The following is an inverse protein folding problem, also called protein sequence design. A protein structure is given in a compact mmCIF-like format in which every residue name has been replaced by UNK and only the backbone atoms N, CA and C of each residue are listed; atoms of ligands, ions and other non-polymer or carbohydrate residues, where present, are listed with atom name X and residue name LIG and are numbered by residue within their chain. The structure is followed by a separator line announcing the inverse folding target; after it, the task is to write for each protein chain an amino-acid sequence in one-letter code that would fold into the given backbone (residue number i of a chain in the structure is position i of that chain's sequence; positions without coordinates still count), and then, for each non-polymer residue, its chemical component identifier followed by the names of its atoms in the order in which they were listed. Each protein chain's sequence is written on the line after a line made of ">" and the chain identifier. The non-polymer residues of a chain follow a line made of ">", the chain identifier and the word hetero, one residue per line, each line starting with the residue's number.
data_IF_173692562272
#
_entry.id   IF_173692562272
#
_cell.length_a   1.000
_cell.length_b   1.000
_cell.length_c   1.000
_cell.angle_alpha   90.00
_cell.angle_beta   90.00
_cell.angle_gamma   90.00
#
_symmetry.space_group_name_H-M   'P 1'
#
loop_
_entity.id
_entity.type
_entity.pdbx_description
1 polymer ?
#
# COMPACT_ATOMS: atom_id res chain seq x y z
N UNK A 1 2.87 23.39 32.01
CA UNK A 1 4.54 23.06 31.35
C UNK A 1 5.19 24.19 30.91
N UNK A 2 6.27 24.59 31.74
CA UNK A 2 7.34 25.50 31.51
C UNK A 2 7.63 25.46 30.03
N UNK A 3 8.23 26.86 30.01
CA UNK A 3 9.53 26.85 28.86
C UNK A 3 10.33 25.67 28.23
N UNK A 4 11.48 25.62 29.33
CA UNK A 4 11.89 24.76 29.55
C UNK A 4 11.83 23.16 29.28
N UNK A 5 10.39 23.15 30.14
CA UNK A 5 10.05 21.20 29.91
C UNK A 5 9.71 21.40 27.88
N UNK A 6 8.94 22.28 27.48
CA UNK A 6 8.48 22.66 26.41
C UNK A 6 9.96 22.37 25.32
N UNK A 7 11.04 22.69 25.47
CA UNK A 7 12.57 22.94 24.71
C UNK A 7 13.11 21.49 25.09
N UNK A 8 13.02 20.95 26.05
CA UNK A 8 13.96 19.77 26.33
C UNK A 8 13.25 18.52 25.65
N UNK A 9 11.78 18.67 25.50
CA UNK A 9 10.96 17.66 24.95
C UNK A 9 11.14 17.77 23.54
N UNK A 10 10.78 18.93 22.96
CA UNK A 10 11.45 19.45 21.38
C UNK A 10 13.05 18.52 21.09
N UNK A 11 14.13 19.33 21.89
CA UNK A 11 15.49 18.37 21.78
C UNK A 11 15.31 16.82 21.74
N UNK A 12 14.63 16.37 22.52
CA UNK A 12 14.74 14.58 22.41
C UNK A 12 13.87 14.28 21.31
N UNK A 13 13.04 15.22 20.41
CA UNK A 13 12.31 14.21 19.77
C UNK A 13 13.12 14.92 18.37
N UNK A 14 14.11 15.81 18.25
CA UNK A 14 14.68 16.39 17.28
C UNK A 14 15.76 15.38 16.98
N UNK A 15 16.41 14.66 18.39
CA UNK A 15 17.43 13.84 18.48
C UNK A 15 17.02 12.49 18.34
N UNK A 16 15.98 11.90 18.27
CA UNK A 16 15.46 10.47 17.76
C UNK A 16 14.93 10.50 16.38
N UNK A 17 14.39 11.70 15.83
CA UNK A 17 14.69 11.63 14.38
C UNK A 17 16.24 11.95 13.18
N UNK A 18 16.81 12.51 14.13
CA UNK A 18 18.42 12.68 13.95
C UNK A 18 19.00 11.14 13.78
N UNK A 19 18.96 10.15 14.60
CA UNK A 19 19.22 9.00 15.20
C UNK A 19 19.33 7.78 13.84
N UNK A 20 17.74 7.83 13.27
CA UNK A 20 17.63 6.81 11.89
C UNK A 20 18.33 7.72 10.88
N UNK A 21 19.12 7.41 10.47
CA UNK A 21 20.26 8.08 9.56
C UNK A 21 19.81 7.50 8.14
N UNK A 22 19.61 6.14 8.24
CA UNK A 22 19.05 5.48 7.08
C UNK A 22 17.30 5.30 6.78
N UNK A 23 17.01 5.93 7.69
CA UNK A 23 15.32 6.06 7.41
C UNK A 23 14.56 6.84 6.66
N UNK A 24 13.86 6.71 5.38
CA UNK A 24 12.84 8.40 4.94
C UNK A 24 11.70 7.99 5.63
N UNK A 25 11.17 8.54 6.33
CA UNK A 25 9.80 8.72 6.65
C UNK A 25 8.88 9.76 6.17
N UNK A 26 7.69 9.14 5.20
CA UNK A 26 6.98 10.13 4.20
C UNK A 26 5.55 9.59 4.70
N UNK A 27 4.36 9.91 4.39
CA UNK A 27 3.14 9.58 4.03
C UNK A 27 3.06 8.82 2.75
N UNK A 28 3.39 9.45 1.61
CA UNK A 28 3.44 8.66 0.45
C UNK A 28 5.23 8.61 -0.41
N UNK A 29 5.42 7.68 -1.53
CA UNK A 29 6.38 7.47 -1.75
C UNK A 29 5.63 7.16 -3.60
N UNK A 30 6.22 7.81 -3.87
CA UNK A 30 5.80 8.19 -5.53
C UNK A 30 6.73 7.73 -6.61
N UNK A 31 6.56 6.31 -7.11
CA UNK A 31 7.99 6.16 -8.40
C UNK A 31 7.43 6.74 -9.51
N UNK A 32 7.69 7.82 -9.91
CA UNK A 32 7.74 8.66 -11.72
C UNK A 32 8.52 8.48 -12.78
N UNK A 33 7.87 7.86 -13.80
CA UNK A 33 8.70 7.87 -14.86
C UNK A 33 9.16 9.25 -15.63
N UNK A 34 10.14 8.90 -16.35
CA UNK A 34 10.79 10.25 -17.16
C UNK A 34 9.85 11.58 -17.39
N UNK A 35 8.34 10.98 -17.73
CA UNK A 35 6.85 11.80 -18.34
C UNK A 35 6.43 12.19 -17.01
N UNK A 36 7.05 12.38 -15.74
CA UNK A 36 6.15 12.46 -14.10
C UNK A 36 4.71 11.65 -14.21
N UNK A 37 4.85 10.53 -14.81
CA UNK A 37 3.54 10.07 -14.87
C UNK A 37 4.04 8.76 -13.34
N UNK A 38 2.88 8.49 -12.56
CA UNK A 38 3.21 7.44 -11.38
C UNK A 38 3.30 6.15 -11.88
N UNK A 39 4.49 5.52 -11.39
CA UNK A 39 4.15 3.96 -12.20
C UNK A 39 3.96 2.93 -10.60
N UNK A 40 4.86 3.65 -9.76
CA UNK A 40 4.04 3.11 -8.38
C UNK A 40 4.10 3.62 -7.25
N UNK A 41 3.20 3.40 -6.31
CA UNK A 41 2.94 4.65 -5.06
C UNK A 41 3.34 3.16 -3.61
N UNK A 42 3.85 3.20 -2.63
CA UNK A 42 3.30 3.27 -1.48
C UNK A 42 3.23 4.03 -0.21
N UNK A 43 1.86 4.12 0.07
CA UNK A 43 1.23 4.62 0.75
C UNK A 43 0.13 4.41 1.78
N UNK A 44 -0.64 5.04 2.16
CA UNK A 44 -1.39 4.83 3.64
C UNK A 44 -2.87 4.78 2.78
N UNK A 45 -3.62 3.84 2.74
CA UNK A 45 -5.13 4.11 2.14
C UNK A 45 -6.20 3.48 3.66
N UNK A 46 -6.89 4.71 3.81
CA UNK A 46 -7.51 4.27 5.43
C UNK A 46 -6.67 4.24 6.31
N UNK A 47 -7.25 3.44 7.06
CA UNK A 47 -6.45 2.46 8.59
C UNK A 47 -4.71 1.91 7.94
N UNK A 48 -4.77 1.34 6.50
CA UNK A 48 -4.03 0.98 6.11
C UNK A 48 -2.57 0.65 5.42
N UNK A 49 -1.88 0.10 4.95
CA UNK A 49 -0.69 0.84 4.19
C UNK A 49 -0.92 -0.29 2.80
N UNK A 50 -0.52 0.68 1.53
CA UNK A 50 -1.14 0.03 0.03
C UNK A 50 0.13 0.39 -0.73
N UNK A 51 0.77 -1.13 -1.48
CA UNK A 51 1.57 -1.01 -2.78
C UNK A 51 0.98 -0.98 -3.86
N UNK A 52 0.98 -0.34 -4.69
CA UNK A 52 -0.11 -0.36 -6.25
C UNK A 52 1.22 0.62 -7.30
N UNK A 53 0.84 -0.52 -8.08
CA UNK A 53 1.58 -0.47 -9.36
C UNK A 53 0.58 0.15 -10.87
N UNK A 54 1.12 1.02 -11.16
CA UNK A 54 -0.09 1.86 -12.19
C UNK A 54 0.83 0.87 -14.08
N UNK A 55 -0.35 0.83 -14.84
CA UNK A 55 0.30 1.11 -16.10
C UNK A 55 0.32 2.22 -16.96
N UNK A 56 0.88 2.66 -17.95
CA UNK A 56 1.21 3.62 -19.16
C UNK A 56 0.10 4.97 -18.92
N UNK A 57 -1.32 3.70 -18.54
CA UNK A 57 -2.52 5.03 -18.64
C UNK A 57 -2.86 5.18 -17.24
N UNK A 58 -2.11 5.13 -16.40
CA UNK A 58 -2.38 5.39 -14.90
C UNK A 58 -3.53 4.76 -14.29
N UNK A 59 -3.31 3.43 -14.65
CA UNK A 59 -4.46 2.78 -14.29
C UNK A 59 -3.98 1.40 -13.31
N UNK A 60 -4.16 1.56 -12.20
CA UNK A 60 -4.13 0.13 -11.11
C UNK A 60 -4.12 -1.18 -12.19
N UNK A 61 -3.06 -1.50 -11.69
CA UNK A 61 -2.95 -3.37 -12.13
C UNK A 61 -2.71 -4.04 -10.92
N UNK A 62 -1.60 -3.84 -10.07
CA UNK A 62 -1.53 -4.45 -9.02
C UNK A 62 -1.46 -3.79 -7.59
N UNK A 63 -2.43 -4.22 -6.62
CA UNK A 63 -2.48 -3.76 -5.26
C UNK A 63 -2.18 -5.02 -4.60
N UNK A 64 -1.14 -4.38 -3.36
CA UNK A 64 -0.51 -5.04 -1.89
C UNK A 64 -1.11 -4.24 -1.19
N UNK A 65 -2.21 -4.54 0.14
CA UNK A 65 -2.20 -4.10 1.01
C UNK A 65 -2.63 -5.02 2.45
N UNK A 66 -2.45 -3.92 2.76
CA UNK A 66 -2.80 -3.97 4.72
C UNK A 66 -4.28 -3.69 4.95
N UNK A 67 -4.97 -4.31 4.82
CA UNK A 67 -6.43 -3.45 5.68
C UNK A 67 -7.02 -3.93 6.80
N UNK A 68 -7.48 -3.51 7.55
CA UNK A 68 -7.75 -4.24 8.99
C UNK A 68 -8.31 -5.52 9.24
N UNK A 69 -9.06 -5.87 7.74
CA UNK A 69 -9.34 -7.29 8.14
C UNK A 69 -8.58 -8.70 7.42
N UNK A 70 -7.12 -7.84 7.03
CA UNK A 70 -5.94 -8.61 6.80
C UNK A 70 -5.25 -8.39 5.68
N UNK A 71 -3.85 -8.78 5.21
CA UNK A 71 -3.50 -8.51 4.08
C UNK A 71 -3.82 -9.29 3.31
N UNK A 72 -4.39 -8.22 1.90
CA UNK A 72 -4.45 -8.49 0.47
C UNK A 72 -4.05 -8.14 -0.83
N UNK A 73 -3.74 -9.48 -1.65
CA UNK A 73 -2.85 -8.70 -3.36
C UNK A 73 -4.42 -9.42 -4.30
N UNK A 74 -4.23 -8.38 -4.77
CA UNK A 74 -4.88 -8.20 -6.11
C UNK A 74 -4.31 -8.11 -7.55
N UNK A 75 -4.96 -8.30 -8.55
CA UNK A 75 -4.85 -8.31 -9.86
C UNK A 75 -5.56 -7.98 -10.61
N UNK A 76 -5.57 -6.93 -11.55
CA UNK A 76 -6.53 -6.30 -12.82
C UNK A 76 -5.96 -6.65 -13.80
N UNK A 77 -7.19 -6.63 -14.69
CA UNK A 77 -6.70 -6.47 -16.33
C UNK A 77 -6.59 -5.11 -16.75
N UNK A 78 -6.65 -5.10 -18.16
CA UNK A 78 -6.61 -3.97 -18.49
C UNK A 78 -8.05 -2.99 -18.67
N UNK A 79 -9.27 -3.73 -18.41
CA UNK A 79 -10.59 -2.69 -18.53
C UNK A 79 -10.48 -2.43 -16.77
N UNK A 80 -9.71 -2.66 -15.94
CA UNK A 80 -10.04 -2.58 -14.31
C UNK A 80 -10.93 -3.51 -13.29
N UNK A 81 -10.94 -4.78 -14.06
CA UNK A 81 -11.23 -5.55 -13.92
C UNK A 81 -10.54 -6.61 -12.76
N UNK A 82 -10.84 -6.81 -11.65
CA UNK A 82 -10.20 -8.23 -11.07
C UNK A 82 -10.03 -9.47 -11.26
N UNK A 83 -8.79 -9.77 -12.11
CA UNK A 83 -8.57 -11.54 -12.36
C UNK A 83 -8.57 -12.72 -11.29
N UNK A 84 -7.23 -12.03 -10.46
CA UNK A 84 -7.47 -13.02 -9.62
C UNK A 84 -6.72 -11.52 -7.66
N UNK A 85 -6.99 -12.68 -7.06
CA UNK A 85 -6.99 -12.27 -5.48
C UNK A 85 -6.62 -13.03 -4.53
N UNK A 86 -5.80 -12.62 -3.59
CA UNK A 86 -5.02 -13.54 -2.63
C UNK A 86 -5.68 -12.86 -1.02
N UNK A 87 -6.31 -13.08 0.00
CA UNK A 87 -6.29 -12.24 1.19
C UNK A 87 -6.80 -13.26 2.44
N UNK A 88 -6.25 -13.01 3.47
CA UNK A 88 -6.13 -13.32 4.98
C UNK A 88 -7.01 -12.29 5.69
N UNK A 89 -7.76 -13.10 6.23
CA UNK A 89 -8.59 -12.49 6.99
C UNK A 89 -8.84 -13.42 8.38
N UNK A 90 -9.88 -12.88 9.21
CA UNK A 90 -9.89 -13.44 10.49
C UNK A 90 -10.78 -14.97 10.39
N UNK A 91 -11.53 -15.26 9.22
CA UNK A 91 -11.94 -16.47 9.16
C UNK A 91 -10.96 -17.44 7.79
N UNK A 92 -9.66 -17.05 7.79
CA UNK A 92 -9.55 -17.72 6.73
C UNK A 92 -8.88 -17.13 5.59
N UNK A 93 -8.23 -17.94 4.72
CA UNK A 93 -7.11 -17.51 3.51
C UNK A 93 -7.80 -17.85 2.06
N UNK A 94 -7.93 -16.89 1.04
CA UNK A 94 -8.24 -16.77 -0.25
C UNK A 94 -7.85 -16.72 -1.18
N UNK A 95 -7.39 -17.57 -2.17
CA UNK A 95 -7.01 -17.43 -3.28
C UNK A 95 -7.76 -17.85 -4.62
N UNK A 96 -8.69 -17.14 -5.19
CA UNK A 96 -9.12 -17.35 -6.08
C UNK A 96 -9.07 -16.15 -7.63
N UNK A 97 -9.37 -16.51 -8.90
CA UNK A 97 -9.39 -16.30 -10.27
C UNK A 97 -10.40 -16.53 -10.73
N UNK A 98 -10.58 -15.38 -11.47
CA UNK A 98 -11.72 -14.84 -12.37
C UNK A 98 -11.61 -15.13 -13.73
N UNK A 99 -12.48 -15.32 -14.32
CA UNK A 99 -12.99 -15.25 -15.67
C UNK A 99 -13.13 -13.63 -16.23
N UNK A 100 -13.45 -13.93 -17.60
CA UNK A 100 -13.30 -12.15 -17.95
C UNK A 100 -14.71 -11.55 -17.90
N UNK A 101 -15.53 -12.11 -16.85
CA UNK A 101 -17.20 -11.76 -17.02
C UNK A 101 -17.12 -11.70 -15.52
N UNK A 102 -16.02 -11.80 -14.30
CA UNK A 102 -15.96 -11.73 -13.22
C UNK A 102 -16.34 -12.72 -12.32
N UNK A 103 -16.66 -14.28 -13.10
CA UNK A 103 -17.41 -15.26 -12.31
C UNK A 103 -15.72 -16.13 -11.72
N UNK A 104 -16.04 -16.89 -10.90
CA UNK A 104 -15.23 -17.46 -10.10
C UNK A 104 -14.01 -18.77 -10.82
N UNK A 105 -13.30 -18.82 -11.74
CA UNK A 105 -12.72 -19.90 -12.47
C UNK A 105 -12.12 -20.35 -11.77
N UNK A 106 -11.43 -20.50 -10.58
CA UNK A 106 -10.87 -21.03 -9.59
C UNK A 106 -10.68 -21.12 -8.44
N UNK A 107 -10.62 -21.79 -7.32
CA UNK A 107 -10.37 -21.12 -6.02
C UNK A 107 -9.72 -22.45 -5.36
N UNK A 108 -8.68 -22.31 -4.32
CA UNK A 108 -7.85 -23.08 -3.59
C UNK A 108 -8.54 -23.51 -2.72
N UNK A 109 -8.31 -24.67 -2.93
CA UNK A 109 -9.24 -25.82 -1.72
C UNK A 109 -9.03 -25.53 -0.10
#
# INVERSE_FOLDING_TARGET
>A
MTVEERLEKVERELAALKADKNAIKAHEFALEDASGRVRAKLTIVGDGAGLFLFDDNGEQRVGLSMAKEGPSFVLFDKYGKQRSGMIVTDYGSLFVLFDENGQHLWQAP
#
